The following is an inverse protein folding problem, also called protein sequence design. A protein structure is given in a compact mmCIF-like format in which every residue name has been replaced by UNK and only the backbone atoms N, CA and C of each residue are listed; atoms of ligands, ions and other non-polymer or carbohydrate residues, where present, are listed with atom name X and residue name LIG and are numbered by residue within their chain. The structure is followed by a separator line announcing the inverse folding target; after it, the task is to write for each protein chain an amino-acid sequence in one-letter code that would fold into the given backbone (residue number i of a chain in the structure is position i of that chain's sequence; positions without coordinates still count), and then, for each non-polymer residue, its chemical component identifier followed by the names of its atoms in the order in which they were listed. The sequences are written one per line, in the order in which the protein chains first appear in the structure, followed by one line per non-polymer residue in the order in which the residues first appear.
data_IF_867988672581
#
_entry.id   IF_867988672581
#
_cell.length_a   1.000
_cell.length_b   1.000
_cell.length_c   1.000
_cell.angle_alpha   90.00
_cell.angle_beta   90.00
_cell.angle_gamma   90.00
#
_symmetry.space_group_name_H-M   'P 1'
#
loop_
_entity.id
_entity.type
_entity.pdbx_description
1 polymer ?
#
# COMPACT_ATOMS: atom_id res chain seq x y z
N UNK A 1 -13.09 -3.78 -13.39
CA UNK A 1 -13.80 -5.29 -13.08
C UNK A 1 -12.05 -5.98 -14.10
N UNK A 2 -11.63 -6.69 -13.55
CA UNK A 2 -10.26 -8.15 -13.70
C UNK A 2 -11.45 -8.81 -14.60
N UNK A 3 -10.72 -9.66 -15.76
CA UNK A 3 -11.00 -10.24 -16.64
C UNK A 3 -11.26 -12.21 -15.80
N UNK A 4 -11.51 -12.49 -14.12
CA UNK A 4 -11.59 -13.57 -14.36
C UNK A 4 -12.84 -12.73 -12.89
N UNK A 5 -13.17 -11.44 -12.27
CA UNK A 5 -13.99 -11.03 -11.65
C UNK A 5 -13.54 -10.82 -10.11
N UNK A 6 -12.54 -11.32 -9.95
CA UNK A 6 -11.75 -11.25 -8.64
C UNK A 6 -11.38 -10.16 -8.15
N UNK A 7 -11.15 -9.76 -7.07
CA UNK A 7 -10.47 -8.58 -7.03
C UNK A 7 -9.72 -8.30 -6.88
N UNK A 8 -8.84 -7.59 -7.78
CA UNK A 8 -7.59 -7.08 -7.72
C UNK A 8 -6.65 -5.70 -6.56
N UNK A 9 -5.15 -6.16 -6.07
CA UNK A 9 -4.91 -5.45 -5.09
C UNK A 9 -3.56 -5.15 -5.98
N UNK A 10 -3.17 -3.82 -5.49
CA UNK A 10 -2.09 -3.54 -6.76
C UNK A 10 -1.23 -3.31 -5.18
N UNK A 11 -0.08 -3.86 -5.23
CA UNK A 11 1.14 -3.97 -4.02
C UNK A 11 2.41 -3.41 -5.00
N UNK A 12 2.14 -1.96 -5.16
CA UNK A 12 3.19 -0.86 -5.79
C UNK A 12 4.61 -0.85 -4.97
N UNK A 13 4.89 -0.55 -4.07
CA UNK A 13 5.87 -0.60 -2.91
C UNK A 13 6.43 -2.27 -2.50
N UNK A 14 6.59 -2.95 -2.69
CA UNK A 14 6.97 -4.24 -2.39
C UNK A 14 8.19 -4.55 -1.10
N UNK A 15 7.21 -4.79 0.29
CA UNK A 15 7.92 -4.68 1.31
C UNK A 15 8.24 -6.38 2.07
N UNK A 16 7.71 -7.10 1.76
CA UNK A 16 7.51 -8.38 1.84
C UNK A 16 8.70 -9.42 0.59
N UNK A 17 9.61 -9.81 1.24
CA UNK A 17 10.74 -10.42 0.34
C UNK A 17 10.25 -11.92 -0.11
N UNK A 18 9.62 -11.94 0.62
CA UNK A 18 8.71 -13.70 0.75
C UNK A 18 7.96 -13.93 -0.39
N UNK A 19 7.21 -12.67 -0.35
CA UNK A 19 5.71 -13.14 -1.29
C UNK A 19 5.02 -13.29 -0.23
N UNK A 20 5.13 -13.75 0.82
CA UNK A 20 4.48 -14.74 1.91
C UNK A 20 3.16 -14.16 2.02
N UNK A 21 2.65 -13.02 2.38
CA UNK A 21 1.54 -12.20 2.57
C UNK A 21 0.57 -12.39 1.64
N UNK A 22 1.58 -11.86 0.07
CA UNK A 22 0.65 -11.74 -0.98
C UNK A 22 0.76 -12.69 -2.00
N UNK A 23 1.28 -14.31 -1.21
CA UNK A 23 0.73 -15.09 -1.70
C UNK A 23 -0.72 -15.79 -0.92
N UNK A 24 -0.71 -15.56 0.30
CA UNK A 24 -2.25 -15.44 1.25
C UNK A 24 -3.45 -14.90 0.89
N UNK A 25 -3.07 -13.81 0.36
CA UNK A 25 -4.20 -13.42 -0.58
C UNK A 25 -4.60 -14.14 -1.92
N UNK A 26 -3.79 -14.05 -2.85
CA UNK A 26 -3.99 -15.26 -3.66
C UNK A 26 -4.06 -16.37 -4.09
N UNK A 27 -4.11 -17.25 -2.93
CA UNK A 27 -5.01 -18.31 -2.21
C UNK A 27 -6.30 -18.03 -1.70
N UNK A 28 -6.65 -17.16 -1.72
CA UNK A 28 -7.86 -17.04 -0.90
C UNK A 28 -9.00 -16.44 -2.58
N UNK A 29 -8.00 -15.86 -3.66
CA UNK A 29 -9.10 -15.39 -4.42
C UNK A 29 -8.83 -13.87 -5.01
N UNK A 30 -7.76 -13.49 -4.67
CA UNK A 30 -7.30 -12.33 -4.74
C UNK A 30 -6.22 -11.91 -5.80
N UNK A 31 -6.69 -11.35 -7.14
CA UNK A 31 -5.39 -11.06 -7.84
C UNK A 31 -4.61 -10.44 -7.62
N UNK A 32 -3.25 -10.39 -7.25
CA UNK A 32 -2.29 -9.75 -6.66
C UNK A 32 -1.27 -9.06 -7.81
N UNK A 33 -1.52 -7.87 -8.55
CA UNK A 33 -0.66 -6.77 -9.16
C UNK A 33 0.76 -6.68 -8.46
N UNK A 34 1.98 -6.82 -9.09
CA UNK A 34 3.12 -6.17 -8.15
C UNK A 34 3.84 -5.00 -9.00
N UNK A 35 3.92 -4.07 -8.06
CA UNK A 35 4.87 -3.28 -8.89
C UNK A 35 5.98 -3.19 -8.79
N UNK A 36 6.98 -2.25 -7.81
CA UNK A 36 8.49 -2.62 -7.82
C UNK A 36 8.67 -2.47 -6.87
N UNK A 37 9.98 -3.71 -6.15
CA UNK A 37 10.19 -3.91 -5.08
C UNK A 37 11.54 -2.89 -4.27
N UNK A 38 11.10 -2.56 -2.83
CA UNK A 38 12.26 -1.71 -2.27
C UNK A 38 13.62 -1.99 -2.43
N UNK A 39 13.60 -3.55 -2.30
CA UNK A 39 15.55 -4.01 -2.57
C UNK A 39 15.89 -3.81 -4.11
N UNK A 40 15.01 -3.13 -5.23
CA UNK A 40 15.29 -3.00 -6.50
C UNK A 40 16.47 -1.69 -6.52
N UNK A 41 17.43 -1.66 -7.45
CA UNK A 41 18.13 -0.51 -7.32
C UNK A 41 18.49 -0.17 -8.75
N UNK A 42 18.03 1.08 -8.79
CA UNK A 42 17.84 2.30 -7.79
C UNK A 42 15.82 1.97 -7.66
N UNK A 43 15.73 2.35 -6.33
CA UNK A 43 14.29 2.24 -6.24
C UNK A 43 13.57 2.97 -6.66
N UNK A 44 13.09 2.72 -7.82
CA UNK A 44 12.02 3.99 -8.45
C UNK A 44 10.75 3.91 -7.76
N UNK A 45 10.13 4.99 -7.56
CA UNK A 45 8.99 5.75 -6.83
C UNK A 45 7.91 6.09 -8.13
N UNK A 46 6.89 5.47 -8.23
CA UNK A 46 6.03 5.71 -9.32
C UNK A 46 5.58 6.83 -9.15
N UNK A 47 5.26 7.55 -10.37
CA UNK A 47 4.76 8.65 -10.63
C UNK A 47 2.89 9.12 -10.29
N UNK A 48 2.19 9.78 -10.12
CA UNK A 48 0.93 9.69 -9.90
C UNK A 48 0.30 8.59 -11.66
N UNK A 49 1.01 9.42 -12.61
CA UNK A 49 0.29 8.53 -13.98
C UNK A 49 0.65 6.98 -13.61
N UNK A 50 1.42 6.77 -13.30
CA UNK A 50 2.17 5.40 -13.55
C UNK A 50 1.24 4.67 -12.28
N UNK A 51 0.99 5.18 -11.06
CA UNK A 51 0.23 4.33 -10.23
C UNK A 51 -1.13 4.84 -10.52
N UNK A 52 -1.66 5.24 -11.37
CA UNK A 52 -3.30 5.62 -11.76
C UNK A 52 -3.56 4.20 -13.27
N UNK A 53 -2.43 4.22 -13.86
CA UNK A 53 -1.79 3.63 -15.12
C UNK A 53 -2.62 1.93 -14.72
N UNK A 54 -1.04 1.70 -13.33
CA UNK A 54 -1.64 0.01 -13.10
C UNK A 54 -2.40 0.27 -12.18
N UNK A 55 -3.19 1.11 -11.04
CA UNK A 55 -3.99 0.75 -10.78
C UNK A 55 -5.44 0.43 -11.02
N UNK A 56 -5.89 0.68 -12.33
CA UNK A 56 -7.00 0.60 -12.99
C UNK A 56 -7.82 -0.53 -12.58
N UNK A 57 -8.84 -0.24 -11.87
CA UNK A 57 -9.65 -1.67 -11.57
C UNK A 57 -9.11 -2.64 -10.65
N UNK A 58 -8.49 -1.80 -9.90
CA UNK A 58 -7.96 -2.58 -8.22
C UNK A 58 -8.95 -1.98 -7.41
N UNK A 59 -9.18 -2.77 -6.02
CA UNK A 59 -10.24 -2.34 -4.85
C UNK A 59 -9.33 -1.93 -4.50
N UNK A 60 -7.72 -2.41 -4.40
CA UNK A 60 -6.94 -1.93 -3.18
C UNK A 60 -5.56 -1.24 -3.25
N UNK A 61 -4.73 -0.42 -2.74
CA UNK A 61 -3.30 -0.51 -2.65
C UNK A 61 -2.81 -0.74 -1.54
N UNK A 62 -1.38 -1.37 -1.60
CA UNK A 62 -0.46 -1.07 -0.89
C UNK A 62 0.85 -1.11 -1.05
N UNK A 63 1.27 0.07 -0.16
CA UNK A 63 2.33 1.22 -0.82
C UNK A 63 2.51 2.10 0.31
N UNK A 64 2.91 3.26 -0.30
CA UNK A 64 2.67 4.87 0.08
C UNK A 64 3.73 5.21 1.33
N UNK A 65 4.94 4.31 0.97
CA UNK A 65 6.36 4.91 2.05
C UNK A 65 6.75 5.52 1.35
N UNK A 66 6.98 5.93 -0.17
CA UNK A 66 7.48 6.99 -0.73
C UNK A 66 6.69 7.43 -2.33
N UNK A 67 6.04 6.98 -2.96
CA UNK A 67 4.78 7.24 -3.74
C UNK A 67 3.61 8.05 -2.96
N UNK A 68 2.86 9.39 -3.46
CA UNK A 68 1.98 9.78 -2.84
C UNK A 68 0.80 8.96 -3.30
N UNK A 69 -0.32 9.20 -3.05
CA UNK A 69 -1.74 9.15 -3.15
C UNK A 69 -2.60 10.16 -2.97
N UNK A 70 -2.90 11.44 -3.69
CA UNK A 70 -3.36 12.27 -4.17
C UNK A 70 -4.69 12.42 -4.33
N UNK A 71 -5.35 13.51 -3.60
CA UNK A 71 -7.28 13.35 -4.58
C UNK A 71 -7.34 13.00 -6.03
N UNK A 72 -5.97 13.42 -6.42
CA UNK A 72 -6.45 13.13 -8.51
C UNK A 72 -6.20 11.71 -8.15
N UNK A 73 -5.20 10.65 -7.97
CA UNK A 73 -5.19 9.37 -8.07
C UNK A 73 -6.35 8.77 -7.34
N UNK A 74 -6.84 8.89 -6.18
CA UNK A 74 -7.96 8.42 -5.93
C UNK A 74 -9.58 8.52 -6.43
N UNK A 75 -9.75 10.08 -7.56
CA UNK A 75 -10.61 10.23 -8.65
C UNK A 75 -10.24 9.70 -9.37
N UNK A 76 -9.39 9.35 -9.68
CA UNK A 76 -8.77 8.27 -11.49
C UNK A 76 -9.35 6.63 -11.06
N UNK A 77 -9.28 6.26 -9.83
CA UNK A 77 -9.36 4.78 -9.29
C UNK A 77 -10.99 4.70 -8.84
N UNK A 78 -12.03 4.99 -9.55
CA UNK A 78 -13.38 4.75 -9.24
C UNK A 78 -13.66 3.45 -7.95
N UNK A 79 -13.03 2.22 -8.41
CA UNK A 79 -12.74 0.87 -8.31
C UNK A 79 -12.15 1.04 -6.27
N UNK A 80 -11.36 1.50 -6.47
CA UNK A 80 -10.82 1.98 -4.83
C UNK A 80 -11.28 2.07 -3.72
N UNK A 81 -11.56 1.13 -2.85
CA UNK A 81 -12.34 0.79 -1.52
C UNK A 81 -11.00 1.29 -0.71
N UNK A 82 -9.62 0.50 -0.65
CA UNK A 82 -8.72 0.50 0.42
C UNK A 82 -7.25 0.78 0.13
N UNK A 83 -6.72 1.25 1.00
CA UNK A 83 -5.69 1.94 1.44
C UNK A 83 -4.88 1.15 2.12
N UNK A 84 -4.22 0.47 2.33
CA UNK A 84 -2.82 -0.32 3.17
C UNK A 84 -1.47 0.69 3.10
N UNK A 85 -1.26 1.41 3.81
CA UNK A 85 -0.01 2.23 4.20
C UNK A 85 1.36 1.40 4.59
N UNK A 86 2.28 1.04 4.41
CA UNK A 86 3.45 0.90 5.14
C UNK A 86 4.43 1.68 5.73
N UNK A 87 4.55 1.21 7.04
CA UNK A 87 5.28 2.10 8.13
C UNK A 87 4.05 3.31 8.80
N UNK A 88 4.54 3.62 9.77
CA UNK A 88 4.26 4.81 10.35
C UNK A 88 3.66 6.08 9.58
N UNK A 89 2.67 6.64 10.43
CA UNK A 89 1.98 8.10 9.75
C UNK A 89 1.08 7.64 9.05
N UNK A 90 0.43 8.69 8.11
CA UNK A 90 -0.13 8.54 6.72
C UNK A 90 -0.01 9.65 5.59
N UNK A 91 0.99 10.37 6.10
CA UNK A 91 1.57 11.42 5.09
C UNK A 91 1.48 11.94 4.14
N UNK A 92 1.88 10.61 3.19
CA UNK A 92 1.87 10.32 1.79
C UNK A 92 0.46 10.08 1.20
N UNK A 93 -0.35 10.41 2.11
CA UNK A 93 -2.26 9.85 1.47
C UNK A 93 -2.88 11.31 1.86
N UNK A 94 -3.82 11.77 0.94
CA UNK A 94 -4.47 13.07 1.16
C UNK A 94 -5.97 12.12 1.68
N UNK A 95 -5.73 12.10 3.34
CA UNK A 95 -6.90 11.31 4.04
C UNK A 95 -8.07 12.12 3.96
N UNK A 96 -8.33 13.69 3.75
CA UNK A 96 -9.73 14.32 3.48
C UNK A 96 -10.30 13.55 2.47
N UNK A 97 -9.81 13.58 0.63
CA UNK A 97 -9.67 13.03 -0.30
C UNK A 97 -10.35 11.39 0.06
N UNK A 98 -9.38 10.58 0.55
CA UNK A 98 -10.10 9.68 0.88
C UNK A 98 -11.14 9.06 1.60
N UNK A 99 -11.86 10.02 2.83
CA UNK A 99 -12.75 10.05 3.44
C UNK A 99 -13.89 10.38 2.54
N UNK A 100 -13.54 11.81 1.94
CA UNK A 100 -14.50 12.26 0.90
C UNK A 100 -15.04 10.95 -0.22
N UNK A 101 -14.00 10.48 -0.67
CA UNK A 101 -14.18 8.82 -1.66
C UNK A 101 -14.80 7.22 -1.15
N UNK A 102 -14.97 7.45 0.29
CA UNK A 102 -15.47 5.98 0.94
C UNK A 102 -14.25 4.98 0.99
N UNK A 103 -13.11 5.78 0.87
CA UNK A 103 -12.14 4.88 0.93
C UNK A 103 -11.35 4.41 2.21
N UNK A 104 -11.37 3.56 2.74
CA UNK A 104 -10.77 3.02 3.95
C UNK A 104 -9.03 3.00 3.98
N UNK A 105 -8.39 4.03 4.72
CA UNK A 105 -7.03 3.72 4.91
C UNK A 105 -6.47 2.90 6.18
N UNK A 106 -5.27 2.23 6.57
CA UNK A 106 -4.95 2.03 7.40
C UNK A 106 -3.52 2.24 6.98
N UNK A 107 -2.44 2.03 8.52
CA UNK A 107 -1.16 2.23 8.80
C UNK A 107 -0.60 0.99 9.33
N UNK A 108 0.54 0.34 9.82
CA UNK A 108 0.95 -0.09 10.93
C UNK A 108 1.78 0.21 11.64
N UNK A 109 1.51 0.98 13.09
CA UNK A 109 1.92 1.68 13.73
C UNK A 109 2.55 1.24 14.53
N UNK A 110 2.78 -0.23 14.88
CA UNK A 110 3.73 -0.80 15.45
C UNK A 110 4.97 -1.81 14.94
N UNK A 111 5.47 -1.30 13.35
CA UNK A 111 6.74 -2.06 13.12
C UNK A 111 7.70 -1.40 13.47
N UNK A 112 7.85 -0.47 14.34
CA UNK A 112 9.16 0.39 14.76
C UNK A 112 8.89 -0.07 16.31
N UNK A 113 8.91 -1.55 16.65
CA UNK A 113 9.78 -1.92 17.78
C UNK A 113 11.26 -1.71 17.69
N UNK A 114 11.64 -0.79 17.86
CA UNK A 114 13.18 -0.40 18.32
C UNK A 114 13.34 -1.39 19.58
N UNK A 115 14.19 -1.94 19.73
CA UNK A 115 15.02 -1.73 21.02
C UNK A 115 15.62 -0.66 22.03
N UNK A 116 14.12 -0.53 22.65
CA UNK A 116 14.31 0.00 23.69
C UNK A 116 15.07 -1.09 24.94
N UNK A 117 16.39 -0.81 24.99
CA UNK A 117 17.24 -1.14 26.20
C UNK A 117 16.73 -0.82 27.50
N UNK A 118 16.11 -2.18 27.94
CA UNK A 118 16.14 -1.84 29.74
C UNK A 118 16.95 -1.36 30.06
N UNK A 119 17.05 0.20 30.07
CA UNK A 119 17.90 0.87 31.35
C UNK A 119 17.39 0.89 32.61
N UNK A 120 18.03 -0.48 33.12
CA UNK A 120 17.65 -0.30 34.87
C UNK A 120 18.46 0.23 35.23
N UNK A 121 17.96 1.62 35.88
CA UNK A 121 18.44 1.59 36.87
C UNK A 121 18.31 1.01 37.87
N UNK A 122 19.36 0.52 38.84
CA UNK A 122 19.99 -0.35 39.12
C UNK A 122 20.03 0.64 40.98
N UNK A 123 19.41 0.56 41.78
CA UNK A 123 18.85 1.13 43.06
C UNK A 123 20.50 1.85 43.75
#
# INVERSE_FOLDING_TARGET
MSAQGLPSVLAFERYDPTDASLNWLRERGVNVIFGNAHWEMPFKRFTEDELIAKAHGCVALMGASGTRITRRVMHSLPDLRYISKYGIGVDSIDIDAATEHGILVSSTPNDFKSSRSASTRSP
#
